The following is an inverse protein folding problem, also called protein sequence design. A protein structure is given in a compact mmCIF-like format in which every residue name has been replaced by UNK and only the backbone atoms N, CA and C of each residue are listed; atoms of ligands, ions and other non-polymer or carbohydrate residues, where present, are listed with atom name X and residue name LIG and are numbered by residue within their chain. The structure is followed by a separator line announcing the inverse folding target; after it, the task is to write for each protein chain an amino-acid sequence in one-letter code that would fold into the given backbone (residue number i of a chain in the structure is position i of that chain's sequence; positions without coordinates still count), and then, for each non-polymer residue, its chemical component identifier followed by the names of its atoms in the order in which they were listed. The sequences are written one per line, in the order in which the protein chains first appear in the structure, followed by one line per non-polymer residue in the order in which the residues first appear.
data_IF_494855569412
#
_entry.id   IF_494855569412
#
_cell.length_a   1.000
_cell.length_b   1.000
_cell.length_c   1.000
_cell.angle_alpha   90.00
_cell.angle_beta   90.00
_cell.angle_gamma   90.00
#
_symmetry.space_group_name_H-M   'P 1'
#
loop_
_entity.id
_entity.type
_entity.pdbx_description
1 polymer ?
#
# COMPACT_ATOMS: atom_id res chain seq x y z
N UNK A 1 -7.40 -19.58 21.97
CA UNK A 1 -6.03 -20.71 22.47
C UNK A 1 -5.57 -21.03 21.92
N UNK A 2 -4.39 -20.79 22.04
CA UNK A 2 -2.56 -21.08 21.62
C UNK A 2 -2.10 -21.14 22.71
N UNK A 3 -0.68 -22.39 22.22
CA UNK A 3 0.14 -22.91 22.61
C UNK A 3 -0.06 -23.69 23.34
N UNK A 4 0.08 -24.69 23.24
CA UNK A 4 0.75 -25.89 24.37
C UNK A 4 -0.07 -27.83 24.02
N UNK A 5 -0.86 -27.55 22.98
CA UNK A 5 -1.45 -29.02 22.20
C UNK A 5 -0.09 -29.58 21.24
N UNK A 6 0.37 -30.67 21.48
CA UNK A 6 1.48 -31.01 20.91
C UNK A 6 1.00 -31.77 19.39
N UNK A 7 1.05 -31.06 18.48
CA UNK A 7 0.29 -31.55 17.31
C UNK A 7 0.97 -32.22 16.51
N UNK A 8 2.08 -32.84 16.97
CA UNK A 8 2.90 -33.93 16.01
C UNK A 8 4.13 -35.26 17.01
N UNK A 9 4.13 -36.46 16.00
CA UNK A 9 5.24 -36.96 16.65
C UNK A 9 5.34 -37.86 16.20
N UNK A 10 5.55 -39.56 16.72
CA UNK A 10 5.96 -40.75 15.68
C UNK A 10 4.70 -41.56 15.86
N UNK A 11 4.51 -42.64 14.98
CA UNK A 11 3.74 -43.98 15.20
C UNK A 11 4.16 -44.99 15.80
N UNK A 12 3.70 -45.37 17.20
CA UNK A 12 4.29 -46.51 18.08
C UNK A 12 3.98 -48.33 17.33
N UNK A 13 3.05 -47.83 16.62
CA UNK A 13 2.28 -49.19 15.97
C UNK A 13 0.93 -49.22 15.01
N UNK A 14 1.08 -49.87 14.44
CA UNK A 14 -0.01 -49.99 13.33
C UNK A 14 -0.88 -51.15 13.52
N UNK A 15 -2.18 -50.72 13.55
CA UNK A 15 -2.70 -51.99 13.27
C UNK A 15 -3.91 -51.73 11.99
N UNK A 16 -3.88 -52.23 11.14
CA UNK A 16 -4.69 -51.94 9.84
C UNK A 16 -5.76 -52.30 9.70
N UNK A 17 -5.73 -53.88 10.47
CA UNK A 17 -7.09 -54.29 10.60
C UNK A 17 -8.17 -53.60 11.26
N UNK A 18 -7.79 -52.63 12.87
CA UNK A 18 -8.56 -52.52 13.19
C UNK A 18 -8.51 -50.52 12.98
N UNK A 19 -7.82 -50.47 12.08
CA UNK A 19 -7.59 -49.09 11.48
C UNK A 19 -6.86 -47.94 13.11
N UNK A 20 -5.97 -48.89 13.66
CA UNK A 20 -5.66 -48.16 14.70
C UNK A 20 -4.50 -47.98 14.57
N UNK A 21 -3.90 -46.71 15.38
CA UNK A 21 -2.32 -46.00 15.31
C UNK A 21 -2.28 -45.60 17.09
N UNK A 22 -1.34 -46.32 17.53
CA UNK A 22 -0.73 -45.91 18.72
C UNK A 22 0.48 -44.87 18.76
N UNK A 23 -0.23 -44.08 18.78
CA UNK A 23 0.99 -42.57 19.33
C UNK A 23 1.97 -42.47 20.51
N UNK A 24 3.25 -41.88 19.95
CA UNK A 24 4.32 -41.78 20.88
C UNK A 24 3.68 -40.74 22.45
N UNK A 25 2.73 -39.85 22.29
CA UNK A 25 1.96 -39.07 23.30
C UNK A 25 0.99 -39.20 23.33
N UNK A 26 0.35 -38.73 24.53
CA UNK A 26 -1.47 -38.83 24.50
C UNK A 26 -1.39 -37.53 23.52
N UNK A 27 -3.18 -37.27 22.98
CA UNK A 27 -3.72 -36.54 21.69
C UNK A 27 -5.07 -36.19 22.63
N UNK A 28 -5.63 -35.27 22.42
CA UNK A 28 -7.10 -34.79 22.99
C UNK A 28 -7.51 -34.11 21.91
N UNK A 29 -9.08 -34.60 21.31
CA UNK A 29 -9.47 -34.67 20.66
C UNK A 29 -10.36 -32.99 20.95
N UNK A 30 -10.90 -32.30 20.30
CA UNK A 30 -12.06 -31.27 20.50
C UNK A 30 -13.38 -31.41 20.59
N UNK A 31 -14.12 -30.75 20.95
CA UNK A 31 -15.48 -31.14 21.37
C UNK A 31 -16.01 -31.25 20.43
N UNK A 32 -15.71 -30.79 19.26
CA UNK A 32 -16.69 -29.98 18.45
C UNK A 32 -15.54 -29.73 17.07
N UNK A 33 -16.15 -30.17 15.64
CA UNK A 33 -15.26 -30.36 14.39
C UNK A 33 -14.97 -31.38 14.05
N UNK A 34 -14.07 -31.44 12.88
CA UNK A 34 -13.39 -32.78 12.41
C UNK A 34 -12.30 -32.64 12.50
N UNK A 35 -11.45 -33.50 13.38
CA UNK A 35 -9.96 -34.00 13.18
C UNK A 35 -9.23 -34.67 12.24
N UNK A 36 -8.15 -34.03 11.49
CA UNK A 36 -7.74 -34.88 11.04
C UNK A 36 -6.04 -35.03 11.58
N UNK A 37 -5.85 -36.57 10.89
CA UNK A 37 -4.49 -36.83 11.55
C UNK A 37 -3.12 -36.91 9.71
N UNK A 38 -2.63 -36.00 9.87
CA UNK A 38 -1.53 -35.85 8.79
C UNK A 38 -0.34 -37.06 8.88
N UNK A 39 -0.27 -37.90 7.88
CA UNK A 39 0.96 -39.04 7.85
C UNK A 39 1.63 -38.88 6.36
N UNK A 40 2.48 -39.63 6.79
CA UNK A 40 3.65 -40.04 5.14
C UNK A 40 3.02 -41.22 4.95
N UNK A 41 2.86 -41.39 3.46
CA UNK A 41 2.48 -42.45 2.61
C UNK A 41 4.08 -43.46 2.04
N UNK A 42 3.52 -44.50 1.98
CA UNK A 42 5.27 -45.09 1.42
C UNK A 42 5.73 -44.50 0.12
N UNK A 43 4.99 -43.55 -0.44
CA UNK A 43 5.89 -42.24 -1.78
C UNK A 43 5.97 -41.55 -1.45
N UNK A 44 6.43 -41.13 0.43
CA UNK A 44 6.73 -39.83 0.78
C UNK A 44 6.08 -38.66 0.81
N UNK A 45 4.57 -38.95 0.50
CA UNK A 45 3.69 -38.06 0.23
C UNK A 45 2.79 -37.74 1.66
N UNK A 46 2.20 -36.45 2.06
CA UNK A 46 1.41 -36.22 3.02
C UNK A 46 -0.03 -36.52 3.02
N UNK A 47 -0.49 -37.27 3.46
CA UNK A 47 -1.76 -37.67 3.41
C UNK A 47 -2.73 -37.64 4.97
N UNK A 48 -3.68 -36.81 4.48
CA UNK A 48 -4.93 -36.17 5.35
C UNK A 48 -5.38 -37.29 5.62
N UNK A 49 -6.24 -38.06 7.28
CA UNK A 49 -7.04 -38.88 7.47
C UNK A 49 -7.99 -38.43 8.41
N UNK A 50 -9.44 -38.68 8.44
CA UNK A 50 -10.40 -38.39 9.74
C UNK A 50 -9.90 -39.32 10.52
N UNK A 51 -9.48 -38.55 12.46
CA UNK A 51 -9.94 -39.33 13.13
C UNK A 51 -11.24 -39.46 14.19
N UNK A 52 -11.24 -40.69 14.33
CA UNK A 52 -12.74 -41.21 14.61
C UNK A 52 -12.96 -41.23 15.93
N UNK A 53 -11.94 -41.92 16.64
CA UNK A 53 -11.83 -41.75 18.38
C UNK A 53 -10.69 -41.75 18.67
N UNK A 54 -10.59 -41.82 20.20
CA UNK A 54 -9.14 -41.44 20.13
C UNK A 54 -9.62 -42.60 21.97
N UNK A 55 -8.50 -43.66 22.22
CA UNK A 55 -8.62 -44.47 23.66
C UNK A 55 -7.17 -44.47 24.39
N UNK A 56 -7.63 -44.07 25.59
CA UNK A 56 -6.92 -43.98 26.19
C UNK A 56 -5.18 -42.83 26.06
N UNK A 57 -5.90 -41.62 25.35
CA UNK A 57 -4.87 -40.49 24.76
C UNK A 57 -4.36 -40.97 23.79
N UNK A 58 -3.32 -42.29 23.85
CA UNK A 58 -2.42 -42.95 22.66
C UNK A 58 -3.24 -43.43 21.58
N UNK A 59 -4.16 -44.12 21.76
CA UNK A 59 -4.56 -45.03 20.75
C UNK A 59 -5.81 -44.40 19.51
N UNK A 60 -5.43 -43.80 17.97
CA UNK A 60 -6.40 -42.95 17.21
C UNK A 60 -6.91 -44.08 16.55
N UNK A 61 -8.05 -44.14 16.37
CA UNK A 61 -9.02 -45.01 15.21
C UNK A 61 -9.04 -43.99 14.27
N UNK A 62 -8.93 -44.20 12.91
CA UNK A 62 -8.65 -43.15 11.76
C UNK A 62 -9.69 -44.31 10.46
N UNK A 63 -10.34 -43.26 9.65
CA UNK A 63 -10.65 -43.30 8.77
C UNK A 63 -10.58 -44.66 7.99
N UNK A 64 -9.10 -44.32 7.52
CA UNK A 64 -8.15 -45.57 7.09
C UNK A 64 -6.84 -45.06 7.56
N UNK A 65 -5.78 -46.29 7.17
CA UNK A 65 -4.46 -46.30 7.37
C UNK A 65 -4.08 -46.29 5.72
N UNK A 66 -3.09 -45.04 5.58
CA UNK A 66 -2.44 -45.41 3.94
C UNK A 66 -1.49 -46.19 4.05
N UNK A 67 -1.28 -46.60 2.78
CA UNK A 67 -0.69 -47.55 2.74
C UNK A 67 1.30 -46.69 2.99
N UNK A 68 2.06 -48.03 3.09
CA UNK A 68 3.17 -47.52 3.60
C UNK A 68 3.70 -46.96 4.83
N UNK A 69 2.25 -46.40 5.65
CA UNK A 69 2.34 -45.94 7.32
C UNK A 69 2.87 -46.83 8.41
N UNK A 70 3.80 -46.83 8.91
CA UNK A 70 4.55 -48.20 9.91
C UNK A 70 4.85 -47.17 10.91
N UNK A 71 5.56 -48.33 11.76
CA UNK A 71 6.06 -47.64 13.12
C UNK A 71 7.30 -46.79 12.81
N UNK A 72 7.35 -46.09 13.64
CA UNK A 72 8.47 -44.35 13.45
C UNK A 72 7.80 -43.76 12.22
N UNK A 73 6.75 -43.68 11.70
CA UNK A 73 6.07 -42.63 10.87
C UNK A 73 5.90 -41.22 11.23
N UNK A 74 5.73 -40.59 10.85
CA UNK A 74 5.76 -39.07 11.26
C UNK A 74 4.13 -39.20 11.37
N UNK A 75 3.57 -38.38 12.37
CA UNK A 75 2.45 -37.92 12.29
C UNK A 75 1.81 -36.14 13.02
N UNK A 76 0.72 -35.82 12.24
CA UNK A 76 0.51 -34.09 12.51
C UNK A 76 -0.49 -33.93 12.98
N UNK A 77 -1.23 -33.56 13.97
CA UNK A 77 -2.69 -33.32 13.83
C UNK A 77 -2.98 -32.12 13.24
N UNK A 78 -3.98 -32.29 12.68
CA UNK A 78 -5.15 -31.32 11.96
C UNK A 78 -5.98 -31.04 12.87
N UNK A 79 -6.25 -29.73 13.43
CA UNK A 79 -7.85 -29.68 14.39
C UNK A 79 -8.18 -28.67 13.70
N UNK A 80 -9.73 -28.49 13.85
CA UNK A 80 -10.59 -27.47 13.18
C UNK A 80 -10.67 -26.22 14.00
N UNK A 81 -10.17 -26.30 14.73
CA UNK A 81 -10.04 -24.55 15.61
C UNK A 81 -8.46 -24.18 15.60
N UNK A 82 -7.45 -25.19 15.05
CA UNK A 82 -6.29 -24.73 15.35
C UNK A 82 -5.96 -23.87 13.83
N UNK A 83 -5.55 -22.88 13.54
CA UNK A 83 -5.54 -21.81 12.81
C UNK A 83 -4.13 -22.23 12.34
N UNK A 84 -3.84 -22.42 11.48
CA UNK A 84 -2.16 -22.50 11.16
C UNK A 84 -1.95 -21.27 10.85
N UNK A 85 -0.91 -20.62 11.55
CA UNK A 85 -0.04 -19.57 11.63
C UNK A 85 1.02 -19.73 10.73
N UNK A 86 1.25 -19.31 9.34
CA UNK A 86 2.20 -19.70 8.77
C UNK A 86 3.68 -18.85 8.98
N UNK A 87 4.90 -19.13 8.82
CA UNK A 87 5.78 -18.45 9.37
C UNK A 87 6.96 -18.40 8.35
N UNK A 88 7.52 -17.68 7.81
CA UNK A 88 9.32 -18.03 6.73
C UNK A 88 9.84 -17.64 7.80
N UNK A 89 10.61 -18.60 7.91
CA UNK A 89 12.21 -19.42 8.51
C UNK A 89 13.44 -18.35 8.13
N UNK A 90 13.80 -17.24 8.69
CA UNK A 90 14.87 -16.42 8.82
C UNK A 90 16.42 -16.79 9.30
N UNK A 91 16.17 -17.60 10.00
CA UNK A 91 17.15 -18.15 10.63
C UNK A 91 17.41 -19.67 11.67
N UNK A 92 18.39 -20.59 11.19
CA UNK A 92 18.14 -21.90 11.74
C UNK A 92 19.72 -22.08 12.82
N UNK A 93 19.76 -22.16 14.13
CA UNK A 93 21.09 -22.29 14.73
C UNK A 93 20.51 -24.21 15.84
N UNK A 94 21.92 -24.51 15.39
CA UNK A 94 21.77 -25.94 16.24
C UNK A 94 22.55 -25.77 17.69
N UNK A 95 22.06 -26.03 18.71
CA UNK A 95 21.98 -25.65 19.96
C UNK A 95 23.04 -27.05 20.92
N UNK A 96 23.99 -27.29 21.79
CA UNK A 96 24.85 -27.74 21.90
C UNK A 96 24.21 -29.13 22.91
N UNK A 97 22.61 -29.20 22.95
CA UNK A 97 21.58 -30.19 23.29
C UNK A 97 21.06 -30.87 22.06
N UNK A 98 21.67 -30.97 20.96
CA UNK A 98 20.75 -31.88 19.84
C UNK A 98 19.49 -31.46 19.59
N UNK A 99 19.51 -29.59 19.85
CA UNK A 99 17.87 -29.40 18.85
C UNK A 99 18.27 -27.62 18.33
N UNK A 100 17.59 -27.90 17.54
CA UNK A 100 17.38 -26.51 16.78
C UNK A 100 16.74 -25.16 16.55
N UNK A 101 17.63 -23.87 17.17
CA UNK A 101 16.69 -22.71 17.72
C UNK A 101 16.26 -22.48 15.93
N UNK A 102 14.92 -21.53 15.73
CA UNK A 102 14.61 -21.67 14.49
C UNK A 102 14.29 -19.60 14.81
N UNK A 103 14.26 -18.99 14.02
CA UNK A 103 14.03 -17.52 14.13
C UNK A 103 13.28 -17.14 13.04
N UNK A 104 11.88 -17.14 13.45
CA UNK A 104 10.81 -16.99 11.83
C UNK A 104 10.24 -15.49 12.29
N UNK A 105 9.58 -15.17 10.96
CA UNK A 105 8.76 -13.73 10.87
C UNK A 105 7.39 -14.38 10.56
N UNK A 106 6.14 -14.07 11.49
CA UNK A 106 5.39 -14.86 11.46
C UNK A 106 4.21 -13.77 9.86
N UNK A 107 3.90 -14.80 9.29
CA UNK A 107 3.34 -14.31 7.88
C UNK A 107 1.76 -13.99 8.17
N UNK A 108 1.70 -12.21 7.76
CA UNK A 108 0.50 -12.00 7.72
C UNK A 108 -0.14 -11.34 6.06
N UNK A 109 -0.89 -12.12 5.89
CA UNK A 109 -1.36 -12.71 4.59
C UNK A 109 -1.79 -11.05 4.03
N UNK A 110 -2.73 -10.22 4.45
CA UNK A 110 -3.11 -8.21 4.45
C UNK A 110 -2.02 -7.23 4.09
N UNK A 111 -0.61 -7.63 4.55
CA UNK A 111 0.70 -7.17 4.46
C UNK A 111 0.66 -6.49 3.34
N UNK A 112 0.98 -7.46 1.75
CA UNK A 112 0.79 -7.27 0.66
C UNK A 112 -0.46 -6.22 0.36
N UNK A 113 -1.75 -6.43 0.83
CA UNK A 113 -2.93 -5.58 0.24
C UNK A 113 -2.42 -4.61 1.09
N UNK A 114 -1.84 -3.99 2.17
CA UNK A 114 -1.60 -2.93 2.69
C UNK A 114 -0.52 -2.10 2.40
N UNK A 115 0.72 -2.95 1.59
CA UNK A 115 1.60 -1.97 0.83
C UNK A 115 0.98 -1.61 -0.27
N UNK A 116 0.13 -2.71 -0.74
CA UNK A 116 0.04 -2.06 -2.70
C UNK A 116 -1.01 -0.99 -2.07
N UNK A 117 -1.67 -1.07 -1.52
CA UNK A 117 -2.87 0.23 -1.02
C UNK A 117 -2.06 1.50 -0.74
N UNK A 118 -0.47 1.28 -0.49
CA UNK A 118 -0.38 2.27 -0.11
C UNK A 118 -0.84 3.38 0.94
N UNK A 119 0.05 4.64 0.88
CA UNK A 119 -0.76 5.63 1.71
C UNK A 119 -1.12 6.38 0.87
N UNK A 120 -2.81 6.27 0.54
CA UNK A 120 -3.19 7.68 -0.51
C UNK A 120 -3.66 8.51 -0.04
N UNK A 121 -2.65 9.46 0.23
CA UNK A 121 -2.41 11.25 0.26
C UNK A 121 -3.58 11.41 -0.57
N UNK A 122 -4.48 12.09 -0.17
CA UNK A 122 -5.63 12.55 -0.64
C UNK A 122 -5.11 13.55 -1.49
N UNK A 123 -4.85 14.32 -3.12
CA UNK A 123 -4.02 14.99 -2.89
C UNK A 123 -4.94 16.74 -3.57
N UNK A 124 -5.25 16.96 -1.97
CA UNK A 124 -5.89 17.98 -1.91
C UNK A 124 -5.06 19.01 -0.69
N UNK A 125 -3.68 19.29 -0.68
CA UNK A 125 -2.88 20.21 -0.55
C UNK A 125 -1.62 19.98 -0.32
N UNK A 126 -1.22 20.16 -1.43
CA UNK A 126 0.52 20.51 -1.91
C UNK A 126 0.87 21.95 -1.59
N UNK A 127 0.31 22.14 -0.36
CA UNK A 127 1.20 23.56 0.37
C UNK A 127 2.60 22.62 0.90
N UNK A 128 3.67 22.59 0.34
CA UNK A 128 4.94 23.08 1.16
C UNK A 128 4.62 24.20 2.48
N UNK A 129 5.45 23.77 3.31
CA UNK A 129 5.20 24.92 4.24
C UNK A 129 6.11 26.09 3.66
N UNK A 130 6.32 26.24 2.74
CA UNK A 130 6.93 27.47 1.95
C UNK A 130 6.16 27.72 0.43
N UNK A 131 4.70 26.97 0.15
CA UNK A 131 3.96 27.02 -0.68
C UNK A 131 3.79 28.61 -0.70
N UNK A 132 3.73 29.90 -1.62
CA UNK A 132 3.92 30.87 -1.80
C UNK A 132 2.98 30.88 -2.99
N UNK A 133 1.40 31.17 -2.09
CA UNK A 133 0.49 31.47 -2.79
C UNK A 133 0.55 32.84 -3.91
N UNK A 134 0.92 33.03 -5.43
CA UNK A 134 1.06 34.47 -5.96
C UNK A 134 -0.14 35.14 -5.19
N UNK A 135 0.47 36.81 -4.75
CA UNK A 135 -0.84 37.17 -4.48
C UNK A 135 -1.66 37.55 -5.93
N UNK A 136 -3.00 37.76 -5.78
CA UNK A 136 -4.48 38.28 -6.31
C UNK A 136 -3.72 39.81 -7.24
N UNK A 137 -3.65 39.34 -8.35
CA UNK A 137 -3.97 41.22 -8.83
C UNK A 137 -5.28 41.37 -8.94
N UNK A 138 -5.48 42.88 -8.37
CA UNK A 138 -6.49 43.81 -7.75
C UNK A 138 -6.71 44.69 -8.76
N UNK A 139 -8.04 45.49 -9.02
CA UNK A 139 -8.32 46.63 -9.30
C UNK A 139 -6.66 47.18 -10.76
N UNK A 140 -6.86 46.23 -11.73
CA UNK A 140 -6.22 46.60 -12.72
C UNK A 140 -7.03 48.01 -13.86
N UNK A 141 -6.10 49.02 -13.73
CA UNK A 141 -6.88 50.06 -14.10
C UNK A 141 -5.66 50.55 -15.42
N UNK A 142 -6.35 51.28 -16.13
CA UNK A 142 -5.52 51.29 -17.76
C UNK A 142 -5.93 52.87 -17.87
N UNK A 143 -4.71 53.43 -17.96
CA UNK A 143 -5.16 55.60 -18.87
C UNK A 143 -4.00 55.21 -19.76
N UNK A 144 -4.98 55.56 -21.09
CA UNK A 144 -4.71 56.09 -22.25
C UNK A 144 -3.95 57.54 -22.50
N UNK A 145 -3.07 57.72 -22.63
CA UNK A 145 -2.10 59.01 -22.80
C UNK A 145 -1.70 59.07 -24.78
N UNK A 146 -2.44 59.58 -25.36
CA UNK A 146 -2.22 59.78 -26.75
C UNK A 146 -0.70 61.10 -26.53
N UNK A 147 -0.12 60.97 -27.44
CA UNK A 147 1.38 62.17 -27.31
C UNK A 147 1.62 61.36 -28.86
N UNK A 148 1.75 62.50 -29.41
CA UNK A 148 2.18 63.13 -31.56
C UNK A 148 1.41 61.70 -31.99
N UNK A 149 1.14 60.90 -32.06
CA UNK A 149 0.60 59.97 -32.91
C UNK A 149 0.59 58.70 -32.78
N UNK A 150 1.26 58.73 -31.28
CA UNK A 150 1.36 57.05 -30.65
C UNK A 150 0.67 57.36 -29.17
N UNK A 151 0.11 56.20 -28.89
CA UNK A 151 -0.68 55.77 -27.56
C UNK A 151 0.04 55.06 -26.46
N UNK A 152 -0.15 55.60 -25.78
CA UNK A 152 0.83 55.12 -24.44
C UNK A 152 -0.13 54.85 -23.37
N UNK A 153 -0.33 53.45 -22.75
CA UNK A 153 -0.79 52.84 -21.86
C UNK A 153 -0.16 52.65 -20.62
N UNK A 154 -0.79 53.61 -19.10
CA UNK A 154 0.02 53.32 -18.40
C UNK A 154 -1.00 52.43 -17.26
N UNK A 155 -0.74 51.30 -17.20
CA UNK A 155 -1.35 50.32 -16.55
C UNK A 155 -0.50 50.37 -15.03
N UNK A 156 -1.80 50.16 -13.80
CA UNK A 156 -1.71 49.61 -12.41
C UNK A 156 -2.75 48.52 -12.02
N UNK A 157 -2.22 48.40 -10.75
CA UNK A 157 -2.66 47.35 -10.35
C UNK A 157 -2.20 46.73 -8.55
N UNK A 158 -2.91 46.53 -7.81
CA UNK A 158 -2.71 46.41 -6.28
C UNK A 158 -2.68 44.69 -6.40
N UNK A 159 -1.96 44.21 -5.56
CA UNK A 159 -1.99 43.14 -4.75
C UNK A 159 -2.08 43.28 -3.14
N UNK A 160 -2.97 42.47 -2.76
CA UNK A 160 -3.64 42.47 -1.22
C UNK A 160 -2.59 42.08 -0.26
N UNK A 161 -1.15 40.75 -1.00
CA UNK A 161 -0.14 41.12 0.28
C UNK A 161 1.22 40.71 -0.98
N UNK A 162 2.19 41.50 -0.37
CA UNK A 162 3.32 41.89 -1.54
C UNK A 162 4.42 40.40 -0.94
N UNK A 163 4.08 38.88 -1.17
CA UNK A 163 5.45 38.28 -0.92
C UNK A 163 6.69 38.71 -2.10
N UNK A 164 7.65 38.18 -0.80
CA UNK A 164 9.10 38.80 -1.31
C UNK A 164 9.81 37.76 -2.57
N UNK A 165 9.83 38.36 -3.42
CA UNK A 165 10.65 38.07 -4.71
C UNK A 165 9.25 37.84 -5.91
N UNK A 166 8.17 38.04 -5.87
CA UNK A 166 6.69 38.24 -7.02
C UNK A 166 7.30 39.20 -7.77
N UNK A 167 7.10 38.24 -9.79
CA UNK A 167 7.64 39.01 -10.64
C UNK A 167 6.15 39.32 -11.50
N UNK A 168 5.75 40.22 -12.24
CA UNK A 168 4.51 39.87 -12.88
C UNK A 168 4.66 39.98 -14.29
N UNK A 169 4.06 39.34 -14.76
CA UNK A 169 3.95 39.09 -16.50
C UNK A 169 2.88 39.62 -17.16
N UNK A 170 2.69 41.04 -17.92
CA UNK A 170 2.04 41.30 -18.80
C UNK A 170 1.68 40.88 -20.15
N UNK A 171 0.96 40.98 -20.49
CA UNK A 171 0.82 40.27 -21.80
C UNK A 171 -0.25 41.26 -22.56
N UNK A 172 0.34 41.94 -23.43
CA UNK A 172 -1.22 42.86 -24.45
C UNK A 172 -1.71 42.17 -25.62
N UNK A 173 -2.73 41.91 -26.11
CA UNK A 173 -3.26 41.46 -26.97
C UNK A 173 -3.75 42.88 -28.04
N UNK A 174 -3.91 42.56 -29.28
CA UNK A 174 -4.52 42.90 -29.72
C UNK A 174 -5.97 42.31 -30.47
N UNK A 175 -7.30 42.66 -30.44
CA UNK A 175 -8.42 41.95 -31.75
C UNK A 175 -8.03 42.66 -33.28
N UNK A 176 -7.20 41.49 -33.64
CA UNK A 176 -7.92 41.63 -35.18
C UNK A 176 -9.03 41.28 -35.99
N UNK A 177 -9.33 42.08 -37.36
CA UNK A 177 -10.05 42.56 -37.79
C UNK A 177 -10.99 40.90 -38.17
N UNK A 178 -10.67 39.66 -37.80
CA UNK A 178 -10.79 37.78 -38.15
C UNK A 178 -11.04 37.66 -36.45
N UNK A 179 -11.43 38.54 -35.90
CA UNK A 179 -11.79 38.17 -34.08
C UNK A 179 -10.54 37.42 -33.48
N UNK A 180 -9.64 36.88 -34.76
CA UNK A 180 -8.10 36.66 -33.64
C UNK A 180 -7.39 37.44 -32.24
N UNK A 181 -6.75 36.87 -31.55
CA UNK A 181 -6.24 37.83 -31.00
C UNK A 181 -4.48 37.70 -31.33
N UNK A 182 -4.07 38.63 -31.46
CA UNK A 182 -2.58 38.56 -31.67
C UNK A 182 -1.77 39.07 -30.42
N UNK A 183 -0.84 38.71 -30.07
CA UNK A 183 0.23 39.59 -29.26
C UNK A 183 0.73 40.75 -29.63
N UNK A 184 0.86 41.58 -29.17
CA UNK A 184 1.62 42.82 -29.47
C UNK A 184 2.78 42.67 -28.43
N UNK A 185 2.85 42.75 -27.21
CA UNK A 185 4.30 43.05 -26.23
C UNK A 185 3.41 41.73 -25.06
N UNK A 186 4.71 41.34 -24.34
CA UNK A 186 5.19 40.78 -23.12
C UNK A 186 6.01 41.39 -22.61
N UNK A 187 5.48 41.67 -20.77
CA UNK A 187 6.54 42.08 -20.14
C UNK A 187 6.79 41.66 -18.87
N UNK A 188 7.72 41.71 -18.14
CA UNK A 188 8.21 41.28 -16.61
C UNK A 188 8.41 42.56 -15.84
N UNK A 189 8.04 42.50 -14.64
CA UNK A 189 8.07 43.75 -14.13
C UNK A 189 7.99 42.92 -12.10
N UNK A 190 9.07 43.77 -11.28
CA UNK A 190 8.44 43.32 -9.82
C UNK A 190 7.26 44.78 -9.41
N UNK A 191 7.59 45.83 -10.03
CA UNK A 191 6.37 46.91 -9.43
C UNK A 191 5.11 46.47 -9.76
N UNK A 192 3.89 47.36 -9.28
CA UNK A 192 2.76 47.24 -9.62
C UNK A 192 2.01 48.39 -10.57
N UNK A 193 2.90 49.19 -11.27
CA UNK A 193 2.60 49.37 -12.51
C UNK A 193 3.69 49.25 -13.96
N UNK A 194 3.24 49.42 -15.32
CA UNK A 194 3.73 49.36 -15.99
C UNK A 194 2.96 50.07 -17.49
N UNK A 195 3.88 50.90 -18.05
CA UNK A 195 3.95 51.52 -19.37
C UNK A 195 3.84 51.01 -20.67
N UNK A 196 3.24 50.78 -21.25
CA UNK A 196 3.01 50.35 -22.51
C UNK A 196 3.58 51.88 -23.28
N UNK A 197 4.37 52.01 -24.76
CA UNK A 197 4.08 52.80 -25.30
C UNK A 197 4.05 51.96 -26.80
N UNK A 198 4.26 53.21 -27.94
CA UNK A 198 4.33 53.31 -29.28
C UNK A 198 3.36 52.29 -30.07
N UNK A 199 1.82 52.36 -29.40
CA UNK A 199 0.82 51.44 -29.85
C UNK A 199 -0.25 52.36 -30.75
N UNK A 200 -0.31 51.37 -31.55
CA UNK A 200 -1.36 51.85 -32.92
C UNK A 200 -2.83 52.01 -32.25
N UNK A 201 -3.13 52.80 -33.08
CA UNK A 201 -4.80 53.22 -32.24
C UNK A 201 -5.98 51.61 -32.59
N UNK A 202 -6.31 50.84 -31.64
CA UNK A 202 -7.24 50.07 -31.91
C UNK A 202 -7.60 49.07 -30.39
N UNK A 203 -8.03 47.48 -30.19
CA UNK A 203 -8.92 47.22 -29.34
C UNK A 203 -7.72 46.19 -28.66
N UNK A 204 -7.11 46.48 -27.62
CA UNK A 204 -6.14 46.22 -27.03
C UNK A 204 -7.00 45.25 -25.40
N UNK A 205 -6.43 44.05 -25.11
CA UNK A 205 -6.47 43.28 -24.08
C UNK A 205 -5.09 42.80 -23.40
N UNK A 206 -5.27 43.72 -21.82
CA UNK A 206 -4.06 43.14 -21.02
C UNK A 206 -4.35 42.30 -20.04
N UNK A 207 -3.77 41.57 -19.47
CA UNK A 207 -3.58 40.64 -18.98
C UNK A 207 -2.10 40.70 -18.32
N UNK A 208 -2.61 40.44 -16.54
CA UNK A 208 -1.46 40.49 -15.44
C UNK A 208 -1.73 39.05 -15.49
N UNK A 209 -0.20 38.24 -14.47
CA UNK A 209 -0.56 37.57 -13.79
C UNK A 209 1.23 38.12 -12.84
N UNK A 210 0.61 37.21 -11.83
CA UNK A 210 1.97 36.85 -10.74
C UNK A 210 2.90 35.81 -10.77
#
# INVERSE_FOLDING_TARGET
DYAGIRTGGRVLAVNSQTRTLTLDREITLPSSGTTLISLVDGQGSPVSVEVQSVTDGVKVKVSRVPDGVAEYSVWGLKLPTLRQRLFRCVSIRENDDSTYAITAVQHVPEKEAIVDNGAHFDGDQSGTVNGVTPPAVQHLTAEVTADSGEYQVLARWDTPKVVKGVSFMLRLTVAADDGRERLVSTARTTETTYRFTQLALGNYRLTVRA
#
